data_IF_787783970953
#
_entry.id   IF_787783970953
#
_cell.length_a   1.000
_cell.length_b   1.000
_cell.length_c   1.000
_cell.angle_alpha   90.00
_cell.angle_beta   90.00
_cell.angle_gamma   90.00
#
_symmetry.space_group_name_H-M   'P 1'
#
loop_
_entity.id
_entity.type
_entity.pdbx_description
1 polymer ?
#
# COMPACT_ATOMS: atom_id res chain seq x y z
N UNK A 1 9.73 18.90 -1.87
CA UNK A 1 9.70 17.64 -1.10
C UNK A 1 8.10 17.20 -1.02
N UNK A 2 8.16 16.45 -2.31
CA UNK A 2 7.56 15.72 -2.44
C UNK A 2 7.44 14.42 -1.39
N UNK A 3 6.89 13.98 -0.48
CA UNK A 3 7.02 12.81 -0.01
C UNK A 3 6.59 11.57 -0.55
N UNK A 4 6.57 10.38 -1.22
CA UNK A 4 6.16 9.71 -1.90
C UNK A 4 5.04 8.45 -0.25
N UNK A 5 3.89 8.43 -0.16
CA UNK A 5 3.26 7.98 1.25
C UNK A 5 2.56 6.69 0.57
N UNK A 6 2.15 5.91 1.45
CA UNK A 6 1.38 4.72 1.05
C UNK A 6 0.48 4.57 2.49
N UNK A 7 -0.86 4.47 2.10
CA UNK A 7 -2.17 4.16 3.27
C UNK A 7 -2.73 2.69 2.93
N UNK A 8 -3.17 2.33 4.05
CA UNK A 8 -4.28 0.82 3.56
C UNK A 8 -5.90 1.82 3.81
N UNK A 9 -6.79 1.68 2.67
CA UNK A 9 -8.29 1.80 3.08
C UNK A 9 -8.99 0.87 2.99
N UNK A 10 -10.27 1.34 3.69
CA UNK A 10 -11.38 0.23 3.84
C UNK A 10 -11.43 -1.33 4.34
N UNK A 11 -10.43 -2.28 4.99
CA UNK A 11 -10.14 -2.71 5.59
C UNK A 11 -10.85 -2.80 6.88
N UNK A 12 -10.86 -4.53 7.62
CA UNK A 12 -11.10 -4.55 8.73
C UNK A 12 -10.48 -3.88 10.19
N UNK A 13 -9.28 -3.55 9.84
CA UNK A 13 -8.44 -3.09 10.83
C UNK A 13 -7.20 -2.14 10.28
N UNK A 14 -6.31 -1.70 11.05
CA UNK A 14 -4.89 -0.64 10.74
C UNK A 14 -4.46 -1.75 10.04
N UNK A 15 -4.36 -2.64 9.63
CA UNK A 15 -3.19 -3.88 9.29
C UNK A 15 -3.67 -4.68 8.22
N UNK A 16 -5.12 -4.09 7.49
CA UNK A 16 -5.61 -4.30 5.87
C UNK A 16 -6.08 -3.85 5.94
N UNK A 17 -6.34 -3.26 4.39
CA UNK A 17 -7.22 -3.13 3.24
C UNK A 17 -6.53 -2.87 1.84
N UNK A 18 -6.96 -1.88 1.04
CA UNK A 18 -6.80 -1.63 -0.83
C UNK A 18 -5.60 -0.55 -0.08
N UNK A 19 -4.64 -0.97 -0.68
CA UNK A 19 -3.58 0.10 -1.07
C UNK A 19 -3.53 1.33 -1.87
N UNK A 20 -3.42 2.61 -1.01
CA UNK A 20 -3.31 3.85 -1.96
C UNK A 20 -2.35 4.38 -1.91
N UNK A 21 -1.91 4.73 -2.96
CA UNK A 21 -0.34 5.41 -2.47
C UNK A 21 -0.79 7.20 -3.09
N UNK A 22 0.50 7.99 -2.76
CA UNK A 22 0.68 9.65 -2.79
C UNK A 22 1.41 9.86 -3.56
N UNK A 23 1.10 10.10 -5.09
CA UNK A 23 1.93 10.04 -6.12
C UNK A 23 1.32 11.59 -7.54
N UNK A 24 2.58 12.28 -7.44
CA UNK A 24 1.96 13.82 -7.94
C UNK A 24 1.23 14.33 -7.67
N UNK A 25 1.11 14.43 -6.43
CA UNK A 25 -0.38 15.38 -5.38
C UNK A 25 -1.24 14.54 -5.61
N UNK A 26 -1.84 13.80 -5.63
CA UNK A 26 -2.72 12.67 -5.38
C UNK A 26 -2.71 11.32 -5.21
N UNK A 27 -3.92 10.69 -5.01
CA UNK A 27 -4.30 9.43 -4.10
C UNK A 27 -4.21 8.72 -4.78
N UNK A 28 -4.04 7.56 -5.05
CA UNK A 28 -4.23 6.74 -6.30
C UNK A 28 -3.91 5.06 -5.66
N UNK A 29 -4.70 4.25 -6.66
CA UNK A 29 -5.08 3.00 -6.62
C UNK A 29 -3.98 2.10 -7.33
N UNK A 30 -3.44 1.07 -7.05
CA UNK A 30 -2.01 0.22 -7.54
C UNK A 30 -2.92 -0.42 -8.55
N UNK A 31 -2.78 -0.92 -10.04
CA UNK A 31 -3.20 -1.72 -10.85
C UNK A 31 -2.93 -2.97 -10.27
N UNK A 32 -3.64 -3.73 -10.64
CA UNK A 32 -3.80 -5.28 -9.87
C UNK A 32 -2.81 -6.35 -10.99
N UNK A 33 -2.94 -5.92 -12.06
CA UNK A 33 -1.84 -6.79 -12.68
C UNK A 33 -0.89 -6.74 -12.06
N UNK A 34 0.29 -7.50 -12.44
CA UNK A 34 1.29 -8.13 -12.20
C UNK A 34 1.88 -7.54 -10.16
N UNK A 35 0.43 -7.01 -9.29
CA UNK A 35 0.98 -6.56 -8.49
C UNK A 35 0.91 -8.21 -7.15
N UNK A 36 2.10 -8.07 -7.16
CA UNK A 36 2.36 -9.88 -6.31
C UNK A 36 2.76 -9.70 -4.73
N UNK A 37 2.82 -10.67 -4.47
CA UNK A 37 3.25 -11.07 -3.16
C UNK A 37 4.89 -9.98 -2.73
N UNK A 38 5.22 -9.99 -3.54
CA UNK A 38 6.99 -9.34 -3.09
C UNK A 38 6.29 -7.23 -2.92
N UNK A 39 5.68 -6.91 -4.37
CA UNK A 39 4.85 -6.13 -3.74
C UNK A 39 4.12 -5.86 -2.62
N UNK A 40 3.53 -6.62 -2.04
CA UNK A 40 2.67 -6.56 -1.12
C UNK A 40 3.50 -6.43 0.40
N UNK A 41 4.62 -7.53 0.28
CA UNK A 41 5.58 -7.28 1.50
C UNK A 41 6.38 -5.96 1.80
N UNK A 42 6.49 -5.54 0.62
CA UNK A 42 7.52 -3.93 0.54
C UNK A 42 6.39 -2.93 0.92
N UNK A 43 5.12 -2.75 0.96
CA UNK A 43 4.58 -1.84 1.24
C UNK A 43 4.23 -2.44 2.41
N UNK A 44 3.56 -3.44 3.45
CA UNK A 44 3.45 -3.76 4.69
C UNK A 44 4.97 -3.14 5.46
N UNK A 45 6.25 -3.64 4.74
CA UNK A 45 7.34 -2.97 5.78
C UNK A 45 7.43 -1.16 5.91
N UNK A 46 6.46 -0.47 4.78
CA UNK A 46 7.16 0.72 4.59
C UNK A 46 5.56 1.23 5.15
N UNK A 47 4.65 0.51 6.05
CA UNK A 47 3.75 0.86 6.68
C UNK A 47 4.40 0.69 8.37
N UNK A 48 5.44 -0.13 8.51
CA UNK A 48 5.99 -0.73 9.60
C UNK A 48 5.29 -2.05 10.16
N UNK A 49 4.68 -3.02 9.03
CA UNK A 49 4.27 -4.36 9.73
C UNK A 49 5.28 -5.18 8.93
N UNK A 50 5.15 -6.51 9.46
CA UNK A 50 6.34 -7.74 9.52
C UNK A 50 5.64 -8.33 7.62
N UNK A 51 4.78 -8.54 7.54
CA UNK A 51 4.21 -9.66 6.86
C UNK A 51 2.48 -8.81 5.80
N UNK A 52 1.78 -9.85 4.46
CA UNK A 52 1.03 -9.17 4.84
C UNK A 52 0.77 -10.11 2.75
N UNK A 53 -0.71 -10.22 2.88
CA UNK A 53 -1.01 -10.91 1.35
C UNK A 53 -1.98 -10.00 0.73
N UNK A 54 -2.44 -10.57 -0.45
CA UNK A 54 -3.35 -9.79 -1.41
C UNK A 54 -4.47 -10.95 -1.22
#
# INVERSE_FOLDING_TARGET
MITEKVRLLNGPNYHSGRVEVYHNGQWGTICDDNFDHLDVMVICRMLGLYQGSR
#
